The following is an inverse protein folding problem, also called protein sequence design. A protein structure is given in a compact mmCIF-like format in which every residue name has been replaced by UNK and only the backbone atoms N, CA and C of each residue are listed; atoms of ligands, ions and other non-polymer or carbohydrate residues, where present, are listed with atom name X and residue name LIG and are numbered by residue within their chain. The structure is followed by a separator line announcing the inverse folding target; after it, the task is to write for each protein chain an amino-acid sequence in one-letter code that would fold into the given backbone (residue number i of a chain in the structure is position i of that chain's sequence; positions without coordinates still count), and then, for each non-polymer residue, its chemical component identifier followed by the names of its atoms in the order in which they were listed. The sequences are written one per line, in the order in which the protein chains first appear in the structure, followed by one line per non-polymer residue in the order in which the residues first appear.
data_IF_439486185102
#
_entry.id   IF_439486185102
#
_cell.length_a   1.000
_cell.length_b   1.000
_cell.length_c   1.000
_cell.angle_alpha   90.00
_cell.angle_beta   90.00
_cell.angle_gamma   90.00
#
_symmetry.space_group_name_H-M   'P 1'
#
loop_
_entity.id
_entity.type
_entity.pdbx_description
1 polymer ?
#
# COMPACT_ATOMS: atom_id res chain seq x y z
N UNK A 1 82.87 -15.81 -10.78
CA UNK A 1 81.34 -16.54 -10.41
C UNK A 1 80.89 -15.63 -11.39
N UNK A 2 79.71 -15.33 -12.42
CA UNK A 2 79.19 -14.37 -13.31
C UNK A 2 77.52 -14.96 -12.34
N UNK A 3 76.86 -13.84 -11.87
CA UNK A 3 75.39 -14.10 -11.37
C UNK A 3 74.85 -13.48 -12.94
N UNK A 4 74.16 -14.52 -13.29
CA UNK A 4 72.91 -13.95 -14.11
C UNK A 4 71.53 -13.14 -13.61
N UNK A 5 71.56 -12.52 -13.84
CA UNK A 5 70.03 -11.78 -13.23
C UNK A 5 68.80 -12.30 -13.98
N UNK A 6 67.94 -13.31 -13.64
CA UNK A 6 66.50 -13.57 -14.66
C UNK A 6 65.65 -13.14 -14.33
N UNK A 7 65.14 -12.21 -15.48
CA UNK A 7 64.17 -10.74 -15.45
C UNK A 7 63.38 -11.90 -16.00
N UNK A 8 62.36 -11.90 -15.24
CA UNK A 8 60.19 -12.26 -15.84
C UNK A 8 60.13 -11.47 -15.86
N UNK A 9 59.45 -11.30 -17.03
CA UNK A 9 59.04 -10.44 -18.01
C UNK A 9 57.10 -11.22 -17.52
N UNK A 10 56.95 -10.48 -16.42
CA UNK A 10 55.20 -10.48 -16.35
C UNK A 10 54.16 -10.01 -17.44
N UNK A 11 53.97 -10.50 -18.27
CA UNK A 11 52.91 -10.08 -19.37
C UNK A 11 51.93 -10.12 -18.96
N UNK A 12 51.65 -8.30 -18.58
CA UNK A 12 50.48 -7.93 -18.40
C UNK A 12 49.60 -8.32 -19.37
N UNK A 13 48.42 -9.45 -19.53
CA UNK A 13 47.46 -9.80 -20.03
C UNK A 13 46.21 -8.32 -19.66
N UNK A 14 46.19 -7.60 -20.74
CA UNK A 14 45.08 -6.64 -20.91
C UNK A 14 44.03 -7.32 -21.17
N UNK A 15 43.01 -7.52 -19.89
CA UNK A 15 41.47 -8.13 -20.37
C UNK A 15 40.85 -7.25 -21.15
N UNK A 16 40.78 -7.97 -22.10
CA UNK A 16 39.47 -7.06 -23.42
C UNK A 16 38.51 -6.56 -23.05
N UNK A 17 38.03 -5.51 -23.39
CA UNK A 17 36.90 -4.87 -22.45
C UNK A 17 35.11 -5.38 -23.30
N UNK A 18 35.98 -6.31 -24.43
CA UNK A 18 35.28 -6.25 -25.68
C UNK A 18 33.55 -7.41 -25.39
N UNK A 19 34.12 -8.12 -24.47
CA UNK A 19 32.36 -9.25 -24.27
C UNK A 19 32.02 -8.54 -23.65
N UNK A 20 32.02 -7.94 -22.91
CA UNK A 20 30.75 -6.85 -21.52
C UNK A 20 29.99 -6.00 -22.37
N UNK A 21 30.22 -5.42 -23.41
CA UNK A 21 29.02 -4.94 -24.64
C UNK A 21 28.10 -5.39 -25.54
N UNK A 22 28.64 -6.60 -25.20
CA UNK A 22 27.42 -7.89 -26.27
C UNK A 22 27.02 -8.50 -25.35
N UNK A 23 26.77 -8.67 -23.88
CA UNK A 23 25.69 -9.41 -23.36
C UNK A 23 24.75 -8.31 -22.90
N UNK A 24 25.00 -6.83 -22.54
CA UNK A 24 23.93 -5.99 -22.32
C UNK A 24 22.92 -5.09 -23.29
N UNK A 25 23.54 -4.95 -24.60
CA UNK A 25 22.95 -4.76 -25.66
C UNK A 25 22.82 -2.96 -25.32
N UNK A 26 23.15 -2.52 -24.38
CA UNK A 26 23.43 -0.80 -23.97
C UNK A 26 24.44 -0.22 -25.12
N UNK A 27 24.55 0.62 -25.46
CA UNK A 27 25.16 1.83 -26.07
C UNK A 27 25.60 2.83 -25.09
N UNK A 28 26.66 3.46 -25.09
CA UNK A 28 27.10 4.58 -23.90
C UNK A 28 27.42 5.54 -24.92
N UNK A 29 27.51 6.86 -24.36
CA UNK A 29 27.67 8.31 -25.36
C UNK A 29 28.88 9.28 -24.29
N UNK A 30 30.14 9.74 -24.14
CA UNK A 30 30.53 10.44 -23.03
C UNK A 30 30.44 10.04 -22.02
N UNK A 31 30.77 9.08 -22.05
CA UNK A 31 31.71 7.93 -20.51
C UNK A 31 32.75 7.77 -20.27
N UNK A 32 33.88 7.95 -19.79
CA UNK A 32 34.81 7.22 -19.48
C UNK A 32 34.95 5.59 -19.14
N UNK A 33 36.05 4.91 -19.38
CA UNK A 33 36.02 3.44 -19.25
C UNK A 33 35.29 3.11 -17.97
N UNK A 34 35.92 3.58 -16.73
CA UNK A 34 35.90 3.26 -15.42
C UNK A 34 34.25 3.43 -15.23
N UNK A 35 33.73 4.80 -15.69
CA UNK A 35 32.14 4.79 -15.70
C UNK A 35 31.29 3.80 -16.39
N UNK A 36 31.89 3.65 -17.29
CA UNK A 36 31.41 2.62 -17.96
C UNK A 36 31.17 1.23 -17.66
N UNK A 37 32.25 0.68 -17.34
CA UNK A 37 32.35 -0.45 -16.61
C UNK A 37 31.26 -0.59 -15.47
N UNK A 38 31.30 0.42 -14.40
CA UNK A 38 30.42 0.10 -13.16
C UNK A 38 28.92 0.67 -13.54
N UNK A 39 28.35 1.05 -14.61
CA UNK A 39 26.78 1.14 -15.06
C UNK A 39 26.67 -0.70 -15.72
N UNK A 40 27.47 -0.66 -16.09
CA UNK A 40 27.34 -2.44 -17.00
C UNK A 40 27.12 -3.15 -16.19
N UNK A 41 27.87 -3.03 -14.86
CA UNK A 41 27.81 -4.00 -13.69
C UNK A 41 26.11 -3.61 -12.85
N UNK A 42 26.29 -2.23 -12.70
CA UNK A 42 24.64 -1.64 -12.09
C UNK A 42 23.57 -1.78 -13.09
N UNK A 43 23.57 -2.50 -14.33
CA UNK A 43 22.44 -2.55 -14.94
C UNK A 43 22.47 -3.97 -15.10
N UNK A 44 23.45 -4.69 -15.29
CA UNK A 44 23.19 -6.49 -15.42
C UNK A 44 22.58 -6.82 -13.79
N UNK A 45 22.77 -5.84 -12.74
CA UNK A 45 22.16 -6.03 -11.50
C UNK A 45 20.53 -5.58 -11.53
N UNK A 46 20.46 -4.81 -12.49
CA UNK A 46 18.74 -4.11 -12.35
C UNK A 46 18.02 -5.84 -13.19
N UNK A 47 18.87 -6.20 -14.57
CA UNK A 47 18.75 -6.98 -15.14
C UNK A 47 18.44 -8.49 -14.11
N UNK A 48 19.21 -8.76 -13.16
CA UNK A 48 19.34 -9.96 -12.74
C UNK A 48 18.23 -9.72 -11.80
N UNK A 49 17.65 -8.78 -11.05
CA UNK A 49 17.12 -8.48 -10.16
C UNK A 49 14.71 -8.54 -10.92
N UNK A 50 15.21 -8.25 -12.27
CA UNK A 50 13.67 -8.08 -12.55
C UNK A 50 13.59 -9.84 -13.71
N UNK A 51 14.56 -10.41 -13.47
CA UNK A 51 14.76 -11.39 -14.17
C UNK A 51 14.80 -12.86 -13.32
N UNK A 52 16.31 -13.03 -12.73
CA UNK A 52 16.17 -14.35 -12.08
C UNK A 52 16.06 -14.45 -10.48
N UNK A 53 15.78 -12.86 -10.06
CA UNK A 53 15.07 -12.89 -8.78
C UNK A 53 14.00 -12.01 -8.67
N UNK A 54 13.53 -12.02 -10.08
CA UNK A 54 12.16 -11.60 -9.81
C UNK A 54 10.87 -11.73 -8.72
N UNK A 55 10.71 -12.89 -7.98
CA UNK A 55 9.81 -13.53 -6.80
C UNK A 55 10.31 -12.97 -5.61
N UNK A 56 11.82 -12.12 -5.81
CA UNK A 56 12.24 -11.53 -3.72
C UNK A 56 11.83 -10.46 -4.53
N UNK A 57 12.02 -9.36 -5.94
CA UNK A 57 11.74 -8.07 -5.94
C UNK A 57 10.29 -7.87 -5.89
N UNK A 58 8.96 -8.96 -6.49
CA UNK A 58 7.92 -9.08 -6.09
C UNK A 58 7.87 -8.93 -4.61
N UNK A 59 8.23 -9.58 -3.85
CA UNK A 59 7.94 -9.47 -2.08
C UNK A 59 8.55 -8.52 -1.87
N UNK A 60 9.59 -7.77 -1.91
CA UNK A 60 9.84 -6.90 -1.38
C UNK A 60 8.77 -5.51 -1.95
N UNK A 61 8.90 -5.37 -3.01
CA UNK A 61 7.28 -4.54 -3.45
C UNK A 61 6.16 -4.59 -2.72
N UNK A 62 5.79 -6.28 -2.34
CA UNK A 62 4.35 -6.37 -2.28
C UNK A 62 4.55 -6.00 -0.08
N UNK A 63 6.03 -5.84 0.10
CA UNK A 63 5.95 -5.17 1.69
C UNK A 63 5.84 -3.55 1.91
N UNK A 64 5.87 -3.29 0.37
CA UNK A 64 6.30 -1.70 0.51
C UNK A 64 4.94 -1.04 0.84
N UNK A 65 5.18 0.12 1.58
CA UNK A 65 4.11 1.19 1.16
C UNK A 65 4.70 1.81 0.30
N UNK A 66 3.65 2.11 -1.10
CA UNK A 66 3.52 2.68 -2.11
C UNK A 66 2.77 3.51 -2.54
N UNK A 67 2.85 4.93 -2.61
CA UNK A 67 1.93 5.93 -3.00
C UNK A 67 1.76 5.92 -4.66
N UNK A 68 1.30 6.77 -5.30
CA UNK A 68 1.44 7.13 -6.94
C UNK A 68 1.29 5.96 -7.91
N UNK A 69 0.73 4.47 -7.66
CA UNK A 69 0.64 3.12 -8.44
C UNK A 69 0.11 2.80 -9.46
N UNK A 70 -0.91 3.65 -9.50
CA UNK A 70 -1.97 4.19 -10.81
C UNK A 70 -2.68 2.36 -10.38
N UNK A 71 -2.97 1.98 -8.91
CA UNK A 71 -3.75 0.65 -8.85
C UNK A 71 -3.39 -0.49 -9.52
N UNK A 72 -1.83 -0.41 -9.52
CA UNK A 72 -0.88 -1.77 -10.25
C UNK A 72 -0.34 -2.32 -8.64
N UNK A 73 -0.69 -3.85 -9.09
CA UNK A 73 -0.11 -4.59 -7.78
C UNK A 73 1.57 -4.54 -8.12
N UNK A 74 1.93 -5.27 -7.14
CA UNK A 74 3.66 -5.51 -6.80
C UNK A 74 4.27 -6.15 -8.46
N UNK A 75 3.38 -7.35 -8.83
CA UNK A 75 3.98 -8.02 -9.75
C UNK A 75 3.78 -7.29 -11.20
N UNK A 76 3.00 -6.27 -11.41
CA UNK A 76 2.67 -5.31 -11.94
C UNK A 76 3.64 -4.51 -12.36
N UNK A 77 3.81 -3.76 -11.23
CA UNK A 77 4.89 -3.10 -10.88
C UNK A 77 6.49 -3.24 -11.09
N UNK A 78 6.41 -4.76 -11.24
CA UNK A 78 8.10 -5.08 -11.51
C UNK A 78 7.42 -5.52 -13.09
N UNK A 79 6.55 -5.94 -13.89
CA UNK A 79 6.67 -6.47 -14.67
C UNK A 79 6.94 -4.60 -16.12
N UNK A 80 6.16 -3.93 -15.21
CA UNK A 80 7.02 -2.45 -15.80
C UNK A 80 7.99 -2.09 -15.95
N UNK A 81 8.68 -2.15 -14.60
CA UNK A 81 10.25 -2.21 -14.86
C UNK A 81 10.91 -3.01 -15.89
N UNK A 82 10.45 -4.70 -16.16
CA UNK A 82 10.96 -5.56 -17.21
C UNK A 82 10.66 -5.12 -18.20
N UNK A 83 9.62 -3.63 -18.97
CA UNK A 83 9.50 -3.15 -19.60
C UNK A 83 10.07 -1.86 -20.15
N UNK A 84 10.47 -1.60 -18.99
CA UNK A 84 11.51 -0.09 -18.99
C UNK A 84 12.63 -0.21 -19.63
N UNK A 85 12.79 -0.84 -20.93
CA UNK A 85 14.70 -0.41 -21.42
C UNK A 85 15.67 0.71 -21.43
N UNK A 86 16.35 0.58 -20.87
CA UNK A 86 17.72 1.22 -21.36
C UNK A 86 18.20 0.89 -22.63
N UNK A 87 18.51 1.57 -23.86
CA UNK A 87 19.27 0.95 -24.78
C UNK A 87 20.42 2.25 -25.10
N UNK A 88 20.64 2.88 -24.53
CA UNK A 88 21.77 4.34 -24.34
C UNK A 88 21.60 4.92 -23.36
N UNK A 89 23.14 5.02 -22.57
CA UNK A 89 23.64 5.85 -21.27
C UNK A 89 23.93 6.94 -21.92
N UNK A 90 24.12 8.25 -21.26
CA UNK A 90 24.62 9.54 -21.93
C UNK A 90 25.27 9.87 -20.23
N UNK A 91 26.58 10.10 -20.28
CA UNK A 91 27.13 10.68 -19.21
C UNK A 91 27.62 11.53 -19.53
N UNK A 92 27.07 12.49 -18.47
CA UNK A 92 27.43 14.09 -18.46
C UNK A 92 27.57 14.29 -16.94
N UNK A 93 28.01 15.98 -16.60
CA UNK A 93 27.93 16.03 -14.82
C UNK A 93 26.51 17.01 -15.08
N UNK A 94 25.57 16.20 -14.75
CA UNK A 94 24.04 17.20 -14.06
C UNK A 94 24.52 18.26 -12.93
N UNK A 95 23.19 18.83 -12.80
CA UNK A 95 22.68 19.51 -11.90
C UNK A 95 23.39 18.99 -10.45
N UNK A 96 23.82 20.30 -9.56
CA UNK A 96 23.81 19.59 -8.39
C UNK A 96 22.57 19.07 -8.17
N UNK A 97 22.57 17.63 -7.12
CA UNK A 97 21.65 17.14 -7.08
C UNK A 97 21.04 15.95 -7.53
N UNK A 98 20.99 16.04 -8.95
CA UNK A 98 20.53 15.20 -9.68
C UNK A 98 21.61 14.02 -10.40
N UNK A 99 21.25 12.87 -9.28
CA UNK A 99 22.30 11.61 -9.92
C UNK A 99 21.82 10.74 -11.42
N UNK A 100 20.47 11.07 -12.26
CA UNK A 100 20.18 10.86 -13.48
C UNK A 100 19.22 11.68 -14.04
N UNK A 101 18.90 11.34 -15.21
CA UNK A 101 17.22 11.40 -15.75
C UNK A 101 16.60 10.71 -16.62
N UNK A 102 15.69 10.75 -17.12
CA UNK A 102 14.90 10.43 -18.14
C UNK A 102 14.88 11.71 -19.20
N UNK A 103 14.83 10.99 -20.41
CA UNK A 103 14.76 12.50 -21.24
C UNK A 103 13.47 11.89 -22.13
N UNK A 104 12.69 12.72 -21.52
CA UNK A 104 11.05 12.82 -21.94
C UNK A 104 10.37 12.17 -23.80
N UNK A 105 11.68 12.78 -24.26
CA UNK A 105 10.97 12.94 -25.67
C UNK A 105 11.80 11.43 -26.48
N UNK A 106 12.66 11.22 -25.44
CA UNK A 106 13.51 9.65 -26.03
C UNK A 106 14.08 8.53 -25.50
N UNK A 107 12.76 7.74 -25.97
CA UNK A 107 12.34 6.77 -24.76
C UNK A 107 13.84 5.78 -25.38
N UNK A 108 13.87 4.88 -23.95
CA UNK A 108 15.11 4.45 -23.78
C UNK A 108 16.61 5.26 -23.89
N UNK A 109 16.42 5.80 -23.57
CA UNK A 109 18.20 6.92 -23.54
C UNK A 109 17.79 7.71 -22.02
N UNK A 110 18.89 7.73 -21.00
CA UNK A 110 19.26 7.73 -20.00
C UNK A 110 20.15 8.86 -19.56
N UNK A 111 20.30 10.19 -18.93
CA UNK A 111 21.20 10.97 -18.73
C UNK A 111 21.21 10.25 -16.99
N UNK A 112 22.92 9.90 -16.83
CA UNK A 112 23.39 9.76 -15.89
C UNK A 112 24.73 10.15 -15.11
N UNK A 113 24.80 10.75 -13.80
CA UNK A 113 25.69 11.59 -13.75
C UNK A 113 26.67 11.00 -13.62
N UNK A 114 27.95 11.70 -13.99
CA UNK A 114 29.46 10.63 -14.16
C UNK A 114 30.02 10.71 -12.84
N UNK A 115 29.93 11.79 -11.96
CA UNK A 115 30.60 11.92 -10.78
C UNK A 115 29.87 10.68 -9.54
N UNK A 116 28.71 10.76 -10.06
CA UNK A 116 27.43 10.07 -8.99
C UNK A 116 27.96 8.26 -9.25
N UNK A 117 28.39 8.28 -10.53
CA UNK A 117 28.71 6.72 -10.88
C UNK A 117 30.37 6.61 -10.30
N UNK A 118 31.03 7.26 -10.50
CA UNK A 118 32.21 7.08 -9.86
C UNK A 118 32.24 7.24 -8.25
N UNK A 119 31.52 7.72 -7.93
CA UNK A 119 31.89 7.96 -6.32
C UNK A 119 31.03 7.28 -5.75
N UNK A 120 29.51 6.42 -6.28
CA UNK A 120 28.78 5.66 -5.09
C UNK A 120 29.14 3.91 -5.80
N UNK A 121 28.48 3.12 -4.84
CA UNK A 121 28.28 2.00 -5.12
C UNK A 121 27.24 1.48 -6.34
N UNK A 122 28.18 0.19 -6.82
CA UNK A 122 27.36 -0.33 -7.92
C UNK A 122 25.96 -0.53 -7.64
N UNK A 123 25.80 -0.56 -6.46
CA UNK A 123 24.33 -1.37 -5.84
C UNK A 123 23.61 -0.37 -5.73
N UNK A 124 23.55 1.23 -4.94
CA UNK A 124 23.23 2.48 -5.58
C UNK A 124 22.77 2.92 -6.96
N UNK A 125 23.92 2.68 -8.03
CA UNK A 125 23.99 3.26 -9.31
C UNK A 125 22.32 2.05 -9.84
N UNK A 126 22.60 1.12 -9.12
CA UNK A 126 21.90 -0.25 -10.18
C UNK A 126 19.71 0.64 -9.47
N UNK A 127 19.77 1.08 -8.59
CA UNK A 127 18.71 1.72 -7.55
C UNK A 127 18.38 3.12 -8.26
N UNK A 128 19.30 3.95 -8.28
CA UNK A 128 19.32 4.89 -9.66
C UNK A 128 18.62 4.24 -10.76
N UNK A 129 19.07 3.45 -11.49
CA UNK A 129 18.69 3.70 -12.96
C UNK A 129 17.40 2.67 -12.66
N UNK A 130 16.59 1.70 -11.96
CA UNK A 130 15.66 1.34 -11.78
C UNK A 130 14.56 2.69 -11.58
N UNK A 131 14.97 3.12 -10.68
CA UNK A 131 14.24 4.32 -10.61
C UNK A 131 13.90 5.20 -11.61
N UNK A 132 14.80 5.93 -12.63
CA UNK A 132 14.81 6.30 -14.15
C UNK A 132 14.12 5.41 -14.67
N UNK A 133 13.73 4.23 -15.01
CA UNK A 133 13.05 3.00 -15.62
C UNK A 133 11.79 3.38 -15.34
N UNK A 134 11.14 3.60 -14.16
CA UNK A 134 9.71 3.50 -13.59
C UNK A 134 10.02 5.43 -13.58
N UNK A 135 10.25 6.20 -14.05
CA UNK A 135 9.66 7.20 -14.81
C UNK A 135 9.89 6.86 -16.24
N UNK A 136 10.70 6.07 -17.21
CA UNK A 136 9.98 5.91 -18.77
C UNK A 136 8.34 5.02 -18.22
N UNK A 137 7.84 4.66 -17.57
CA UNK A 137 6.90 3.96 -17.56
C UNK A 137 5.77 4.92 -16.81
N UNK A 138 5.65 5.89 -16.48
CA UNK A 138 4.76 6.71 -16.63
C UNK A 138 4.71 6.92 -14.92
N UNK A 139 5.03 6.54 -14.41
CA UNK A 139 5.46 6.91 -12.85
C UNK A 139 5.78 8.34 -12.29
N UNK A 140 5.27 9.05 -11.41
CA UNK A 140 6.02 10.34 -11.21
C UNK A 140 6.13 10.58 -9.66
N UNK A 141 6.46 11.66 -9.23
CA UNK A 141 6.54 12.05 -7.67
C UNK A 141 5.52 13.61 -7.45
N UNK A 142 4.39 13.04 -8.34
CA UNK A 142 3.31 14.62 -8.28
C UNK A 142 2.65 14.86 -7.36
N UNK A 143 2.25 13.62 -6.79
CA UNK A 143 1.59 14.08 -5.49
C UNK A 143 2.72 14.15 -4.10
N UNK A 144 3.14 13.26 -4.57
CA UNK A 144 4.63 13.35 -3.37
C UNK A 144 5.84 14.03 -4.07
N UNK A 145 6.14 14.79 -3.93
CA UNK A 145 7.41 15.53 -4.37
C UNK A 145 8.57 15.24 -3.75
N UNK A 146 9.48 15.79 -3.59
CA UNK A 146 10.90 15.86 -2.76
C UNK A 146 10.88 16.76 -1.71
N UNK A 147 10.81 15.77 -0.68
CA UNK A 147 10.83 16.61 0.58
C UNK A 147 9.42 16.44 1.39
N UNK A 148 8.49 15.60 0.97
CA UNK A 148 7.52 15.33 1.73
C UNK A 148 7.51 13.92 2.24
N UNK A 149 6.77 13.96 3.15
CA UNK A 149 6.94 12.40 3.85
C UNK A 149 6.70 11.46 3.38
N UNK A 150 6.34 10.87 1.95
CA UNK A 150 5.56 10.02 1.53
C UNK A 150 6.25 10.03 -0.29
N UNK A 151 7.46 10.85 -0.23
CA UNK A 151 8.19 11.04 -1.34
C UNK A 151 8.85 9.37 -1.53
N UNK A 152 9.31 8.75 -0.01
CA UNK A 152 10.03 7.75 -0.02
C UNK A 152 9.55 6.68 -0.99
N UNK A 153 8.01 6.50 -0.34
CA UNK A 153 7.49 5.60 -0.85
C UNK A 153 6.67 5.93 -2.13
N UNK A 154 7.23 6.43 -3.27
CA UNK A 154 6.53 6.56 -4.53
C UNK A 154 7.28 5.68 -5.43
N UNK A 155 6.62 4.94 -5.83
CA UNK A 155 6.84 3.64 -7.17
C UNK A 155 8.52 3.84 -7.70
N UNK A 156 9.09 5.08 -7.82
CA UNK A 156 10.16 5.31 -8.47
C UNK A 156 10.84 4.78 -7.26
N UNK A 157 10.94 5.21 -6.31
CA UNK A 157 11.65 4.90 -4.67
C UNK A 157 11.29 3.82 -3.89
N UNK A 158 10.64 3.32 -4.16
CA UNK A 158 10.45 1.84 -3.83
C UNK A 158 11.32 0.50 -4.31
N UNK A 159 10.97 0.81 -6.00
CA UNK A 159 11.64 0.03 -6.47
C UNK A 159 13.33 0.28 -6.78
N UNK A 160 13.57 1.66 -6.64
CA UNK A 160 14.94 2.24 -6.56
C UNK A 160 15.77 0.97 -5.24
N UNK A 161 14.93 1.26 -3.94
CA UNK A 161 15.60 0.40 -2.77
C UNK A 161 15.03 -0.61 -2.88
N UNK A 162 14.13 -1.62 -3.87
CA UNK A 162 13.98 -2.99 -3.74
C UNK A 162 15.01 -3.41 -4.97
N UNK A 163 15.53 -2.67 -5.90
CA UNK A 163 16.69 -3.11 -6.43
C UNK A 163 18.09 -3.45 -6.03
N UNK A 164 18.34 -1.78 -4.76
CA UNK A 164 19.34 -1.85 -4.13
C UNK A 164 19.67 -3.09 -3.34
N UNK A 165 18.54 -3.13 -2.40
CA UNK A 165 18.90 -3.78 -1.16
C UNK A 165 18.05 -4.78 -1.14
N UNK A 166 17.03 -4.89 -1.44
CA UNK A 166 15.77 -6.04 -1.58
C UNK A 166 14.95 -6.01 -0.13
N UNK A 167 15.09 -4.75 0.26
CA UNK A 167 14.26 -3.88 1.43
C UNK A 167 13.24 -2.60 1.00
N UNK A 168 12.16 -2.83 1.24
CA UNK A 168 11.59 -1.70 0.85
C UNK A 168 11.88 0.18 1.92
N UNK A 169 11.59 1.03 1.46
CA UNK A 169 12.13 2.12 2.26
C UNK A 169 10.61 2.11 3.07
N UNK A 170 11.20 2.66 4.55
CA UNK A 170 9.88 2.79 5.43
C UNK A 170 8.90 3.36 5.12
N UNK A 171 7.41 3.17 5.92
CA UNK A 171 6.79 3.92 5.85
C UNK A 171 7.02 5.35 6.63
N UNK A 172 6.51 6.34 5.58
CA UNK A 172 6.85 8.20 5.83
C UNK A 172 8.03 8.75 6.26
N UNK A 173 9.08 7.77 6.21
CA UNK A 173 10.49 7.97 6.42
C UNK A 173 11.68 9.41 5.73
N UNK A 174 10.57 9.92 5.37
CA UNK A 174 10.67 11.22 4.77
C UNK A 174 11.63 11.84 5.68
N UNK A 175 11.82 12.71 5.50
CA UNK A 175 13.11 13.75 5.94
C UNK A 175 12.57 13.84 7.94
N UNK A 176 13.66 12.98 8.40
CA UNK A 176 13.61 13.03 9.58
C UNK A 176 13.22 14.36 10.67
N UNK A 177 13.12 14.97 10.10
CA UNK A 177 12.75 16.26 10.83
C UNK A 177 11.10 16.32 11.04
N UNK A 178 10.25 15.59 9.75
CA UNK A 178 8.85 15.90 10.17
C UNK A 178 8.44 14.97 10.73
N UNK A 179 7.13 15.06 11.34
CA UNK A 179 6.21 13.74 12.17
C UNK A 179 5.78 13.02 11.45
N UNK A 180 5.96 11.56 11.82
CA UNK A 180 5.30 10.59 10.99
C UNK A 180 4.13 10.74 11.09
N UNK A 181 3.80 10.55 9.72
CA UNK A 181 2.33 11.29 9.30
C UNK A 181 1.34 10.10 9.68
N UNK A 182 0.42 10.50 9.36
CA UNK A 182 -0.85 10.01 10.01
C UNK A 182 -1.08 8.68 9.41
N UNK A 183 -1.11 7.50 10.65
CA UNK A 183 -0.79 5.70 10.14
C UNK A 183 -0.23 5.27 10.39
N UNK A 184 -0.25 3.86 9.80
CA UNK A 184 0.97 2.98 10.21
C UNK A 184 1.37 2.25 9.30
N UNK A 185 2.72 1.45 9.58
CA UNK A 185 3.08 0.76 8.46
C UNK A 185 2.96 -0.79 8.07
N UNK A 186 2.22 -0.61 9.18
CA UNK A 186 1.48 -2.48 8.93
C UNK A 186 -0.09 -2.45 9.74
N UNK A 187 -0.58 -3.78 9.70
CA UNK A 187 -2.14 -3.60 9.72
C UNK A 187 -2.10 -4.23 10.93
N UNK A 188 -2.45 -3.68 12.30
CA UNK A 188 -2.51 -4.19 13.18
C UNK A 188 -4.73 -4.09 13.09
N UNK A 189 -5.10 -5.31 14.00
CA UNK A 189 -6.56 -5.61 13.35
C UNK A 189 -6.55 -5.05 15.16
N UNK A 190 -6.19 -5.27 16.19
CA UNK A 190 -6.64 -5.14 17.50
C UNK A 190 -6.39 -3.59 18.00
N UNK A 191 -6.18 -2.27 16.77
CA UNK A 191 -6.43 -1.13 16.82
C UNK A 191 -7.01 -0.34 16.15
N UNK A 192 -8.14 -1.23 15.62
CA UNK A 192 -9.12 -0.87 14.61
C UNK A 192 -10.11 -0.38 15.37
N UNK A 193 -10.81 0.75 14.84
CA UNK A 193 -12.35 1.09 15.84
C UNK A 193 -13.09 0.22 14.71
N UNK A 194 -13.10 0.44 13.59
CA UNK A 194 -14.06 -0.41 12.69
C UNK A 194 -13.63 -0.74 11.23
N UNK A 195 -14.85 -0.83 10.50
CA UNK A 195 -14.51 -0.24 9.24
C UNK A 195 -15.59 -0.54 8.42
N UNK A 196 -16.19 0.18 7.14
CA UNK A 196 -17.16 -0.08 6.55
C UNK A 196 -16.56 0.26 5.11
N UNK A 197 -17.88 0.14 3.90
CA UNK A 197 -17.49 -0.35 2.48
C UNK A 197 -18.34 0.85 1.57
N UNK A 198 -17.47 1.58 0.48
CA UNK A 198 -18.41 2.05 -0.43
C UNK A 198 -18.40 0.90 -1.48
N UNK A 199 -19.87 0.47 -1.84
CA UNK A 199 -20.62 -0.39 -2.35
C UNK A 199 -19.67 -0.22 -4.26
N UNK A 200 -19.75 1.35 -3.94
CA UNK A 200 -19.69 2.04 -6.09
C UNK A 200 -18.74 1.59 -6.41
N UNK A 201 -17.61 1.95 -5.75
CA UNK A 201 -15.75 1.98 -5.77
C UNK A 201 -15.55 0.91 -5.15
N UNK A 202 -15.79 -0.19 -4.61
CA UNK A 202 -15.40 -1.19 -3.73
C UNK A 202 -14.19 -0.61 -2.87
N UNK A 203 -14.08 0.69 -1.93
CA UNK A 203 -13.41 1.09 -1.27
C UNK A 203 -13.62 0.40 -0.08
N UNK A 204 -12.97 0.00 1.09
CA UNK A 204 -12.80 -0.49 2.50
C UNK A 204 -11.90 0.52 2.92
N UNK A 205 -12.91 1.07 3.92
CA UNK A 205 -12.70 2.69 5.00
C UNK A 205 -11.77 1.69 6.11
N UNK A 206 -11.14 2.12 6.88
CA UNK A 206 -10.69 1.78 8.44
C UNK A 206 -10.62 2.56 9.01
N UNK A 207 -11.05 2.69 10.16
CA UNK A 207 -10.82 4.36 11.03
C UNK A 207 -9.77 3.10 12.18
N UNK A 208 -8.60 3.83 12.97
CA UNK A 208 -7.89 3.39 14.10
C UNK A 208 -8.05 4.46 15.32
N UNK A 209 -7.70 3.73 16.34
CA UNK A 209 -7.47 4.45 17.76
C UNK A 209 -6.91 5.18 17.73
N UNK A 210 -5.89 5.28 16.92
CA UNK A 210 -5.25 6.89 16.58
C UNK A 210 -5.47 8.00 15.97
N UNK A 211 -6.98 7.57 15.43
CA UNK A 211 -7.60 8.81 14.94
C UNK A 211 -7.31 8.88 13.44
N UNK A 212 -6.64 7.80 12.83
CA UNK A 212 -6.30 7.65 11.59
C UNK A 212 -7.66 6.88 11.24
N UNK A 213 -7.87 7.53 9.46
CA UNK A 213 -8.83 6.38 8.83
C UNK A 213 -7.61 6.00 7.14
N UNK A 214 -8.04 5.55 6.65
CA UNK A 214 -7.08 4.40 5.71
C UNK A 214 -8.21 3.99 4.81
N UNK A 215 -7.98 3.83 3.30
CA UNK A 215 -9.35 3.41 2.41
C UNK A 215 -8.07 2.64 1.49
N UNK A 216 -8.36 1.32 1.11
CA UNK A 216 -8.18 -0.01 0.51
C UNK A 216 -9.00 -0.57 0.17
N UNK A 217 -8.10 -2.04 0.13
CA UNK A 217 -9.33 -3.54 -0.42
C UNK A 217 -9.48 -4.03 0.45
N UNK A 218 -9.73 -5.27 0.58
CA UNK A 218 -10.78 -5.97 2.14
C UNK A 218 -9.13 -6.42 2.06
N UNK A 219 -8.05 -7.10 1.40
CA UNK A 219 -6.83 -7.68 1.52
C UNK A 219 -5.89 -6.72 1.48
N UNK A 220 -6.20 -5.15 2.01
CA UNK A 220 -5.02 -4.35 1.49
C UNK A 220 -5.33 -3.19 1.54
N UNK A 221 -5.35 -2.45 3.10
CA UNK A 221 -6.06 -1.80 3.62
C UNK A 221 -5.45 -0.51 2.97
N UNK A 222 -4.45 0.10 3.03
CA UNK A 222 -3.51 0.87 2.13
C UNK A 222 -3.87 1.61 0.74
N UNK A 223 -4.55 0.53 -0.23
CA UNK A 223 -4.49 0.78 -1.37
C UNK A 223 -5.12 1.72 -2.44
N UNK A 224 -5.38 2.82 -1.44
CA UNK A 224 -6.63 3.47 -2.32
C UNK A 224 -6.11 5.42 -2.18
N UNK A 225 -6.13 5.48 -0.73
CA UNK A 225 -6.02 6.13 -0.08
C UNK A 225 -4.51 6.69 0.72
N UNK A 226 -3.97 7.88 0.69
CA UNK A 226 -2.45 8.11 2.08
C UNK A 226 -3.86 7.74 3.08
N UNK A 227 -3.57 7.31 4.46
CA UNK A 227 -4.09 7.48 5.31
C UNK A 227 -4.02 8.86 6.19
N UNK A 228 -5.44 9.21 6.48
CA UNK A 228 -5.81 10.75 7.23
C UNK A 228 -6.04 10.74 8.07
N UNK A 229 -6.11 11.42 9.04
CA UNK A 229 -6.67 11.81 10.52
C UNK A 229 -8.15 12.25 9.99
N UNK A 230 -9.25 11.36 10.72
CA UNK A 230 -10.63 12.06 11.29
C UNK A 230 -11.07 12.50 12.79
N UNK A 231 -11.79 13.30 12.72
CA UNK A 231 -12.52 14.08 14.03
C UNK A 231 -13.74 12.92 13.90
N UNK A 232 -13.88 13.44 15.37
CA UNK A 232 -15.62 13.16 16.18
C UNK A 232 -16.42 14.53 16.64
N UNK A 233 -17.25 14.32 17.16
CA UNK A 233 -18.00 15.51 17.34
C UNK A 233 -17.02 16.05 18.55
N UNK A 234 -17.26 17.16 19.30
CA UNK A 234 -16.58 17.51 20.21
C UNK A 234 -16.68 17.03 21.51
N UNK A 235 -18.03 16.10 21.96
CA UNK A 235 -18.17 15.28 23.51
C UNK A 235 -17.94 13.94 23.06
N UNK A 236 -17.32 13.71 21.52
CA UNK A 236 -17.40 11.91 21.87
C UNK A 236 -16.12 11.04 21.62
N UNK A 237 -16.17 10.18 22.58
CA UNK A 237 -14.90 9.96 22.64
C UNK A 237 -14.94 8.45 21.69
N UNK A 238 -13.76 8.43 20.68
CA UNK A 238 -13.86 7.63 19.94
C UNK A 238 -13.73 6.26 19.83
N UNK A 239 -13.71 6.08 21.70
CA UNK A 239 -13.68 4.74 21.74
C UNK A 239 -14.71 3.96 22.21
N UNK A 240 -15.41 5.25 22.03
CA UNK A 240 -16.64 4.68 22.24
C UNK A 240 -18.06 4.54 21.14
N UNK A 241 -17.10 4.33 19.64
CA UNK A 241 -17.89 3.54 18.43
C UNK A 241 -17.77 2.28 18.88
N UNK A 242 -18.77 1.39 18.44
CA UNK A 242 -19.16 0.22 18.37
C UNK A 242 -19.18 -0.41 17.00
N UNK A 243 -19.56 0.39 16.18
CA UNK A 243 -19.67 0.03 14.55
C UNK A 243 -19.76 0.76 13.75
N UNK A 244 -19.42 0.95 12.48
CA UNK A 244 -19.47 1.68 10.98
C UNK A 244 -20.41 1.11 10.07
N UNK A 245 -20.52 2.36 8.96
CA UNK A 245 -21.34 1.98 7.89
C UNK A 245 -21.63 2.90 6.98
N UNK A 246 -21.08 2.57 6.05
CA UNK A 246 -20.94 3.85 4.97
C UNK A 246 -22.14 3.63 3.66
N UNK A 247 -22.55 5.04 2.87
CA UNK A 247 -23.40 5.16 2.27
C UNK A 247 -22.96 5.10 0.96
N UNK A 248 -22.51 4.75 -0.30
CA UNK A 248 -21.97 5.03 -1.23
C UNK A 248 -22.31 6.06 -1.83
N UNK A 249 -23.69 5.55 -1.98
CA UNK A 249 -24.60 6.59 -2.87
C UNK A 249 -24.28 8.24 -2.12
N UNK A 250 -24.73 8.67 -0.85
CA UNK A 250 -24.56 10.11 -0.18
C UNK A 250 -23.00 10.26 0.37
N UNK A 251 -21.97 9.17 0.24
CA UNK A 251 -20.53 9.01 0.68
C UNK A 251 -20.78 9.55 2.41
N UNK A 252 -22.04 8.76 2.95
CA UNK A 252 -21.84 9.29 4.14
C UNK A 252 -21.61 8.15 5.00
N UNK A 253 -20.35 8.40 6.23
CA UNK A 253 -20.39 7.44 7.11
C UNK A 253 -21.25 7.54 8.17
N UNK A 254 -21.72 6.44 9.15
CA UNK A 254 -22.56 6.00 10.01
C UNK A 254 -21.53 5.74 11.12
N UNK A 255 -21.43 6.21 12.01
CA UNK A 255 -20.30 5.89 13.21
C UNK A 255 -21.32 5.24 14.50
N UNK A 256 -22.00 4.55 15.05
CA UNK A 256 -22.83 3.87 16.58
C UNK A 256 -22.09 3.94 17.73
N UNK A 257 -22.24 4.61 18.92
CA UNK A 257 -22.01 4.78 19.84
C UNK A 257 -22.59 3.90 20.94
N UNK A 258 -21.54 3.76 21.59
CA UNK A 258 -21.98 2.66 22.94
C UNK A 258 -22.80 3.59 24.27
N UNK A 259 -23.14 4.54 24.06
CA UNK A 259 -24.42 5.65 24.77
C UNK A 259 -25.66 5.64 24.22
N UNK A 260 -25.84 4.81 22.70
CA UNK A 260 -26.99 4.53 22.14
C UNK A 260 -27.37 5.80 21.30
N UNK A 261 -26.11 6.58 20.82
CA UNK A 261 -26.08 7.69 19.34
C UNK A 261 -25.68 7.23 18.69
N UNK A 262 -25.87 7.86 17.26
CA UNK A 262 -25.26 7.68 16.10
C UNK A 262 -24.81 9.39 15.56
N UNK A 263 -23.71 9.03 15.05
CA UNK A 263 -22.91 10.13 14.51
C UNK A 263 -22.96 10.00 13.03
N UNK A 264 -23.64 11.03 11.94
CA UNK A 264 -22.72 10.63 10.72
C UNK A 264 -22.40 11.87 9.61
N UNK A 265 -21.24 11.77 8.33
CA UNK A 265 -20.66 12.61 8.43
C UNK A 265 -19.79 12.09 7.50
N UNK A 266 -18.52 12.60 6.97
CA UNK A 266 -17.72 12.44 6.14
C UNK A 266 -16.55 11.30 6.46
N UNK A 267 -15.93 10.02 5.92
CA UNK A 267 -14.63 9.75 6.43
C UNK A 267 -13.91 10.50 7.24
N UNK A 268 -13.37 11.95 6.72
CA UNK A 268 -12.45 12.77 7.82
C UNK A 268 -13.30 13.36 8.67
N UNK A 269 -14.67 13.46 8.93
CA UNK A 269 -15.35 14.19 9.48
C UNK A 269 -16.59 13.36 10.40
N UNK A 270 -16.74 12.50 11.15
CA UNK A 270 -17.67 11.90 11.35
C UNK A 270 -19.06 12.44 12.12
N UNK A 271 -19.24 13.92 12.18
CA UNK A 271 -20.12 14.30 12.74
C UNK A 271 -20.55 15.52 11.34
N UNK A 272 -19.89 16.18 10.25
CA UNK A 272 -19.91 17.21 9.24
C UNK A 272 -21.23 16.77 8.57
N UNK A 273 -22.26 15.91 8.45
CA UNK A 273 -23.48 15.69 8.13
C UNK A 273 -24.78 15.87 8.57
N UNK A 274 -24.85 15.51 9.77
CA UNK A 274 -26.07 15.06 10.68
C UNK A 274 -25.60 15.30 11.90
N UNK A 275 -26.30 15.78 12.66
CA UNK A 275 -26.62 15.94 14.20
C UNK A 275 -26.52 14.66 14.92
N UNK A 276 -26.09 14.41 15.91
CA UNK A 276 -26.46 12.96 16.36
C UNK A 276 -27.61 12.93 17.32
N UNK A 277 -27.90 11.50 16.76
CA UNK A 277 -29.68 11.03 16.94
C UNK A 277 -29.32 9.84 18.05
N UNK A 278 -30.50 9.05 18.45
CA UNK A 278 -30.60 7.88 18.79
C UNK A 278 -31.26 7.02 18.39
N UNK A 279 -30.06 5.70 18.86
CA UNK A 279 -30.83 4.61 17.91
C UNK A 279 -30.99 3.25 19.03
N UNK A 280 -31.83 2.30 18.49
CA UNK A 280 -32.94 1.60 19.19
C UNK A 280 -32.22 0.31 18.86
N UNK A 281 -31.93 -0.72 19.04
CA UNK A 281 -31.68 -2.01 19.18
C UNK A 281 -33.10 -3.26 19.57
N UNK A 282 -32.89 -4.50 18.76
CA UNK A 282 -33.61 -5.00 19.20
C UNK A 282 -34.19 -5.36 21.09
N UNK A 283 -35.37 -6.31 21.34
CA UNK A 283 -35.49 -6.16 22.67
C UNK A 283 -34.29 -7.40 23.04
N UNK A 284 -33.50 -7.22 24.41
CA UNK A 284 -32.59 -8.26 24.85
C UNK A 284 -30.86 -7.45 24.12
N UNK A 285 -30.93 -6.50 23.50
CA UNK A 285 -29.65 -6.37 23.05
C UNK A 285 -29.33 -4.91 23.57
N UNK A 286 -27.78 -4.93 23.79
CA UNK A 286 -27.40 -3.53 24.50
C UNK A 286 -26.44 -3.46 23.48
N UNK A 287 -25.93 -1.74 23.30
CA UNK A 287 -25.03 -1.32 22.48
C UNK A 287 -22.92 -1.67 22.44
N UNK A 288 -22.67 -2.96 23.70
CA UNK A 288 -21.72 -3.62 24.13
C UNK A 288 -22.24 -4.76 23.01
N UNK A 289 -23.37 -5.37 22.72
CA UNK A 289 -23.67 -6.79 22.53
C UNK A 289 -22.93 -7.41 21.25
N UNK A 290 -22.58 -5.35 20.62
CA UNK A 290 -22.20 -5.36 19.10
C UNK A 290 -21.19 -5.98 18.83
N UNK A 291 -20.74 -6.53 17.94
CA UNK A 291 -19.51 -7.39 17.19
C UNK A 291 -19.07 -6.24 16.00
N UNK A 292 -19.67 -6.31 14.87
CA UNK A 292 -19.88 -5.46 13.64
C UNK A 292 -20.88 -4.76 13.35
N UNK A 293 -20.91 -3.89 12.46
CA UNK A 293 -22.60 -3.28 11.96
C UNK A 293 -21.64 -2.76 10.78
N UNK A 294 -22.74 -2.79 9.73
CA UNK A 294 -22.49 -2.45 8.15
C UNK A 294 -23.83 -1.35 7.65
N UNK A 295 -23.72 -0.67 6.52
CA UNK A 295 -24.59 -0.56 6.21
C UNK A 295 -24.49 -0.68 4.30
N UNK A 296 -25.62 -1.33 3.55
CA UNK A 296 -26.01 -1.56 2.36
C UNK A 296 -26.72 -0.15 2.12
N UNK A 297 -25.78 0.17 1.02
CA UNK A 297 -25.82 1.44 0.48
C UNK A 297 -27.04 1.77 -1.24
N UNK A 298 -27.21 0.73 -1.32
CA UNK A 298 -28.61 0.62 -2.53
C UNK A 298 -30.10 0.40 -1.66
N UNK A 299 -30.04 -0.05 -0.52
CA UNK A 299 -31.30 -0.30 -0.09
C UNK A 299 -31.58 0.19 1.75
N UNK A 300 -30.23 1.04 1.93
CA UNK A 300 -30.55 1.81 3.38
C UNK A 300 -30.39 0.54 4.36
N UNK A 301 -30.21 -0.59 4.34
CA UNK A 301 -30.13 -1.73 5.26
C UNK A 301 -29.01 -1.76 6.28
N UNK A 302 -29.11 -1.36 7.50
CA UNK A 302 -28.37 -1.57 8.48
C UNK A 302 -28.35 -2.70 9.25
N UNK A 303 -27.10 -3.72 9.48
CA UNK A 303 -26.93 -4.50 10.15
C UNK A 303 -26.11 -4.56 11.05
N UNK A 304 -26.85 -5.11 11.98
CA UNK A 304 -25.98 -5.20 12.82
C UNK A 304 -25.81 -6.85 13.69
N UNK A 305 -24.39 -7.14 13.92
CA UNK A 305 -23.97 -8.61 14.49
C UNK A 305 -23.47 -8.54 15.99
N UNK A 306 -24.34 -9.14 16.39
CA UNK A 306 -23.85 -9.49 17.91
C UNK A 306 -22.74 -10.69 18.11
N UNK A 307 -22.69 -10.65 19.47
CA UNK A 307 -21.66 -11.86 20.33
C UNK A 307 -22.57 -13.21 20.59
N UNK A 308 -24.06 -13.13 20.38
CA UNK A 308 -24.36 -14.34 20.41
C UNK A 308 -24.32 -15.40 19.23
N UNK A 309 -24.04 -14.80 18.26
CA UNK A 309 -24.08 -15.13 16.90
C UNK A 309 -25.56 -15.11 16.51
N UNK A 310 -26.14 -13.64 16.72
CA UNK A 310 -27.23 -13.02 15.95
C UNK A 310 -26.96 -12.07 14.93
N UNK A 311 -28.02 -11.87 14.00
CA UNK A 311 -27.94 -10.30 13.26
C UNK A 311 -29.11 -10.23 12.88
N UNK A 312 -29.62 -8.64 13.16
CA UNK A 312 -30.68 -8.00 13.12
C UNK A 312 -30.71 -7.20 11.37
N UNK A 313 -31.36 -6.46 11.39
CA UNK A 313 -31.23 -5.66 10.11
C UNK A 313 -32.57 -4.43 10.38
N UNK A 314 -32.53 -3.31 9.81
CA UNK A 314 -32.90 -2.00 10.49
C UNK A 314 -32.45 -0.75 9.69
N UNK A 315 -32.76 0.46 10.25
CA UNK A 315 -32.46 1.69 10.13
C UNK A 315 -31.26 1.95 11.10
N UNK A 316 -31.06 2.93 10.65
CA UNK A 316 -29.57 3.76 11.54
C UNK A 316 -29.99 3.83 12.71
N UNK A 317 -31.19 4.23 13.18
CA UNK A 317 -32.16 4.60 13.90
C UNK A 317 -32.54 3.33 15.17
N UNK A 318 -32.82 2.27 13.94
CA UNK A 318 -33.49 1.06 14.98
C UNK A 318 -33.08 0.11 13.90
N UNK A 319 -32.07 -0.85 14.50
CA UNK A 319 -31.24 -2.02 13.71
C UNK A 319 -32.23 -3.35 13.97
N UNK A 320 -33.49 -3.01 14.73
CA UNK A 320 -34.55 -4.10 14.47
C UNK A 320 -35.36 -4.16 13.58
N UNK A 321 -35.44 -2.91 13.00
CA UNK A 321 -36.85 -2.12 12.47
C UNK A 321 -37.45 -3.37 11.42
N UNK A 322 -36.31 -4.14 10.31
CA UNK A 322 -36.65 -4.25 8.88
C UNK A 322 -36.63 -5.88 9.46
N UNK A 323 -35.61 -6.83 9.98
CA UNK A 323 -35.44 -8.22 9.93
C UNK A 323 -35.39 -8.10 11.53
N UNK A 324 -35.79 -9.29 12.36
CA UNK A 324 -36.06 -9.78 13.98
C UNK A 324 -34.74 -10.24 13.86
N UNK A 325 -33.99 -10.63 14.98
CA UNK A 325 -32.33 -10.92 15.27
C UNK A 325 -32.48 -12.58 14.58
N UNK A 326 -31.86 -13.14 14.18
CA UNK A 326 -31.36 -14.19 13.12
C UNK A 326 -29.88 -14.39 13.18
N UNK A 327 -29.49 -15.94 13.51
CA UNK A 327 -28.55 -16.49 13.19
C UNK A 327 -27.62 -16.35 11.91
N UNK A 328 -26.21 -16.26 12.68
CA UNK A 328 -25.09 -16.14 11.32
C UNK A 328 -24.13 -17.17 11.78
N UNK A 329 -22.87 -17.45 10.70
CA UNK A 329 -22.08 -18.49 10.89
C UNK A 329 -20.81 -17.40 10.45
N UNK A 330 -19.92 -17.82 11.03
CA UNK A 330 -18.20 -17.02 10.62
C UNK A 330 -17.83 -18.83 10.50
N UNK A 331 -16.65 -18.16 9.74
CA UNK A 331 -15.74 -19.22 8.65
C UNK A 331 -14.81 -19.68 10.01
N UNK A 332 -14.75 -20.88 9.52
CA UNK A 332 -14.31 -22.27 10.61
C UNK A 332 -13.23 -21.95 11.35
N UNK A 333 -13.26 -21.77 12.36
CA UNK A 333 -12.44 -21.56 14.12
C UNK A 333 -12.26 -20.42 14.35
N UNK A 334 -13.36 -19.62 13.69
CA UNK A 334 -13.48 -18.07 14.22
C UNK A 334 -15.09 -18.26 15.63
N UNK A 335 -14.59 -17.14 16.39
CA UNK A 335 -15.84 -16.43 17.39
C UNK A 335 -16.62 -15.17 17.20
N UNK A 336 -17.56 -15.06 17.75
CA UNK A 336 -18.06 -13.32 17.72
C UNK A 336 -16.59 -12.10 18.26
N UNK A 337 -16.13 -13.44 19.49
CA UNK A 337 -15.08 -12.66 20.12
C UNK A 337 -13.98 -12.44 19.38
N UNK A 338 -13.54 -12.88 18.25
CA UNK A 338 -12.25 -12.41 16.83
C UNK A 338 -12.70 -11.44 16.20
N UNK A 339 -14.03 -10.73 16.29
CA UNK A 339 -14.13 -10.19 14.94
C UNK A 339 -14.14 -8.82 15.74
N UNK A 340 -13.62 -7.77 14.55
CA UNK A 340 -13.10 -6.61 15.10
C UNK A 340 -13.93 -5.28 13.95
N UNK A 341 -14.15 -6.55 13.05
CA UNK A 341 -15.08 -5.05 12.58
C UNK A 341 -15.93 -5.76 11.27
N UNK A 342 -17.19 -5.17 10.80
CA UNK A 342 -17.42 -5.94 9.58
C UNK A 342 -17.58 -4.48 8.46
N UNK A 343 -17.91 -5.00 7.58
CA UNK A 343 -18.19 -4.24 6.22
C UNK A 343 -19.14 -4.52 5.04
N UNK A 344 -19.89 -4.21 4.72
CA UNK A 344 -21.05 -4.37 3.77
C UNK A 344 -20.73 -3.72 2.16
N UNK A 345 -20.85 -4.65 1.15
CA UNK A 345 -21.25 -4.44 0.12
C UNK A 345 -22.44 -4.43 -0.19
N UNK A 346 -23.16 -2.98 -0.86
CA UNK A 346 -24.44 -3.66 -1.07
C UNK A 346 -24.51 -3.76 -2.60
N UNK A 347 -23.93 -3.20 -3.58
CA UNK A 347 -24.30 -3.85 -4.87
C UNK A 347 -23.66 -5.35 -4.91
N UNK A 348 -22.78 -5.65 -5.08
CA UNK A 348 -22.59 -6.84 -4.86
C UNK A 348 -23.16 -7.76 -3.73
N UNK A 349 -23.99 -7.33 -2.69
CA UNK A 349 -24.51 -8.27 -1.81
C UNK A 349 -23.61 -8.88 -0.52
N UNK A 350 -22.21 -8.62 -0.46
CA UNK A 350 -21.45 -9.25 0.22
C UNK A 350 -21.43 -8.41 1.57
N UNK A 351 -20.71 -9.60 2.76
CA UNK A 351 -19.86 -9.18 3.83
C UNK A 351 -18.70 -9.58 4.20
N UNK A 352 -18.24 -8.59 4.77
CA UNK A 352 -16.47 -8.78 4.77
C UNK A 352 -16.67 -8.58 6.65
N UNK A 353 -16.03 -9.92 7.09
CA UNK A 353 -15.75 -9.60 8.33
C UNK A 353 -14.66 -10.06 8.48
N UNK A 354 -13.85 -9.23 8.99
CA UNK A 354 -12.50 -8.60 9.67
C UNK A 354 -12.19 -9.35 10.96
N UNK A 355 -10.82 -9.70 10.81
CA UNK A 355 -10.51 -10.76 12.40
C UNK A 355 -8.96 -9.77 13.00
N UNK A 356 -9.35 -10.45 14.48
CA UNK A 356 -8.14 -9.85 15.84
C UNK A 356 -6.51 -10.59 14.99
N UNK A 357 -6.54 -11.58 14.02
CA UNK A 357 -5.60 -12.29 13.69
C UNK A 357 -4.96 -11.73 12.47
N UNK A 358 -5.39 -10.47 11.62
CA UNK A 358 -5.20 -10.18 10.69
C UNK A 358 -5.98 -10.66 9.59
N UNK A 359 -7.16 -11.39 9.71
CA UNK A 359 -7.74 -12.48 8.41
C UNK A 359 -8.62 -11.76 7.86
N UNK A 360 -9.25 -11.65 6.62
CA UNK A 360 -10.53 -11.23 6.42
C UNK A 360 -11.21 -12.53 5.70
N UNK A 361 -13.32 -12.01 6.08
CA UNK A 361 -13.60 -13.51 5.24
C UNK A 361 -14.91 -12.73 4.26
N UNK A 362 -15.15 -13.69 3.30
CA UNK A 362 -16.46 -12.74 2.59
C UNK A 362 -17.65 -13.49 2.64
N UNK A 363 -19.00 -13.13 2.60
CA UNK A 363 -19.95 -14.03 2.58
C UNK A 363 -21.33 -12.82 2.78
N UNK A 364 -22.23 -13.60 3.85
CA UNK A 364 -23.66 -13.20 3.13
C UNK A 364 -23.75 -12.88 4.85
N UNK A 365 -25.08 -12.15 5.02
CA UNK A 365 -25.21 -12.00 6.59
C UNK A 365 -25.59 -12.96 7.74
N UNK A 366 -25.81 -13.83 7.25
CA UNK A 366 -26.24 -15.49 7.82
C UNK A 366 -24.95 -16.21 7.82
N UNK A 367 -24.30 -15.98 6.93
CA UNK A 367 -23.08 -17.10 6.60
C UNK A 367 -21.23 -16.44 5.95
N UNK A 368 -20.55 -16.16 7.23
CA UNK A 368 -19.70 -15.46 6.96
C UNK A 368 -19.04 -15.28 5.85
N UNK A 369 -18.39 -16.78 5.34
CA UNK A 369 -17.07 -16.80 4.92
C UNK A 369 -17.47 -17.94 3.38
N UNK A 370 -19.24 -17.59 3.28
CA UNK A 370 -19.55 -18.17 1.92
C UNK A 370 -19.23 -18.22 0.45
N UNK A 371 -18.38 -16.72 0.36
CA UNK A 371 -17.62 -16.20 -0.96
C UNK A 371 -16.48 -16.35 -1.18
N UNK A 372 -15.63 -16.42 0.53
CA UNK A 372 -14.53 -16.66 0.62
C UNK A 372 -13.99 -16.64 1.58
N UNK A 373 -13.50 -17.84 2.32
CA UNK A 373 -12.17 -18.06 3.18
C UNK A 373 -11.60 -17.23 3.57
N UNK A 374 -11.07 -17.08 5.09
CA UNK A 374 -10.06 -16.22 5.45
C UNK A 374 -9.17 -16.19 4.69
N UNK A 375 -8.87 -14.76 4.08
CA UNK A 375 -7.36 -14.23 3.90
C UNK A 375 -6.95 -13.41 4.57
N UNK A 376 -5.40 -13.12 4.47
CA UNK A 376 -4.47 -12.17 5.05
C UNK A 376 -4.84 -10.56 4.62
N UNK A 377 -5.32 -10.17 5.68
CA UNK A 377 -5.34 -8.45 5.67
C UNK A 377 -3.45 -8.24 5.53
N UNK A 378 -3.36 -7.15 4.69
CA UNK A 378 -1.68 -6.77 4.68
C UNK A 378 -1.55 -5.30 4.74
N UNK A 379 -0.98 -4.81 4.90
CA UNK A 379 -0.26 -2.90 5.27
C UNK A 379 0.25 -3.16 3.53
N UNK A 380 -0.15 -1.60 2.66
CA UNK A 380 0.41 -1.82 1.65
C UNK A 380 -0.62 -1.92 0.20
N UNK A 381 -0.50 -1.06 -0.38
CA UNK A 381 0.53 -1.35 -2.02
C UNK A 381 1.57 -0.74 -1.46
#
# INVERSE_FOLDING_TARGET
MRILALMVATAIVTNSTTPALAETGVRFQSCGTAVKEKIIQAYRRVLKRRGQQREQLVRCMDQAYVVEHQRHGPEKLVNELRKADVTTFLCRNLDANASAHKLLLDRGKMKIDRDFVRDRGTNEVAGTIAHEMMHNRGYKHSGNPIGTDFYPNTVPEQIENCVEMLTPNAYGSGNSNTPIPPGRDHYDATKMLGFALDGENNYVFGWDLNGTVFAGSTTRIHNYRIPYTFAVAPSVNRNDIVGFGLDGDTNMVFAWLRDGRVIAGASNDLDSKRAPYRYRLPSGYTPNDIVGMGVDGENNNNFAWYRDGRVSVGTSDNLGSRRAPYRYTLAPGYTPADVVGMAVDGENNMIFAFYRDGMVSAGTSDDLDKFRAPARVITGR
#
